data_IF_047364747904
#
_entry.id   IF_047364747904
#
_cell.length_a   1.000
_cell.length_b   1.000
_cell.length_c   1.000
_cell.angle_alpha   90.00
_cell.angle_beta   90.00
_cell.angle_gamma   90.00
#
_symmetry.space_group_name_H-M   'P 1'
#
loop_
_entity.id
_entity.type
_entity.pdbx_description
1 polymer ?
#
# COMPACT_ATOMS: atom_id res chain seq x y z
N UNK A 1 -6.86 -23.77 32.37
CA UNK A 1 -7.21 -22.50 31.74
C UNK A 1 -6.93 -22.71 30.03
N UNK A 2 -6.18 -23.67 29.30
CA UNK A 2 -6.28 -23.28 27.85
C UNK A 2 -7.45 -23.46 26.92
N UNK A 3 -8.96 -24.43 27.68
CA UNK A 3 -9.98 -24.15 26.62
C UNK A 3 -10.53 -23.10 26.97
N UNK A 4 -10.88 -22.29 27.62
CA UNK A 4 -10.75 -20.92 28.45
C UNK A 4 -10.63 -19.94 27.20
N UNK A 5 -9.37 -20.18 27.08
CA UNK A 5 -8.18 -19.11 25.81
C UNK A 5 -8.89 -19.24 24.69
N UNK A 6 -9.16 -20.76 24.19
CA UNK A 6 -9.54 -20.87 23.31
C UNK A 6 -10.83 -21.15 22.78
N UNK A 7 -11.39 -20.59 23.65
CA UNK A 7 -12.81 -20.28 23.42
C UNK A 7 -13.32 -18.66 23.53
N UNK A 8 -12.54 -17.95 24.33
CA UNK A 8 -12.51 -16.19 24.27
C UNK A 8 -11.38 -15.83 22.60
N UNK A 9 -10.78 -16.79 22.13
CA UNK A 9 -10.01 -16.50 20.95
C UNK A 9 -10.64 -16.83 20.08
N UNK A 10 -11.72 -18.03 20.11
CA UNK A 10 -12.64 -18.22 19.20
C UNK A 10 -13.94 -16.94 18.98
N UNK A 11 -14.12 -16.51 20.10
CA UNK A 11 -15.53 -16.10 19.94
C UNK A 11 -14.88 -14.12 19.69
N UNK A 12 -13.61 -13.58 20.22
CA UNK A 12 -12.70 -12.30 19.68
C UNK A 12 -12.79 -12.37 18.27
N UNK A 13 -12.11 -13.94 17.95
CA UNK A 13 -11.93 -13.05 16.08
C UNK A 13 -13.43 -13.86 15.26
N UNK A 14 -14.41 -14.27 16.25
CA UNK A 14 -15.91 -13.74 15.43
C UNK A 14 -16.36 -12.80 15.55
N UNK A 15 -16.51 -11.95 16.98
CA UNK A 15 -16.89 -10.83 16.69
C UNK A 15 -15.62 -9.52 15.84
N UNK A 16 -14.59 -9.75 15.70
CA UNK A 16 -13.72 -9.08 14.81
C UNK A 16 -14.38 -9.18 13.27
N UNK A 17 -14.15 -10.13 12.99
CA UNK A 17 -14.57 -10.47 11.40
C UNK A 17 -16.02 -10.30 11.15
N UNK A 18 -17.15 -10.23 12.00
CA UNK A 18 -18.39 -9.37 12.75
C UNK A 18 -18.17 -7.87 12.45
N UNK A 19 -17.58 -7.07 12.96
CA UNK A 19 -17.41 -5.82 13.20
C UNK A 19 -16.61 -5.09 11.96
N UNK A 20 -15.86 -6.11 11.19
CA UNK A 20 -15.41 -6.04 9.76
C UNK A 20 -16.18 -5.98 8.99
N UNK A 21 -17.48 -6.82 8.97
CA UNK A 21 -18.26 -7.31 8.39
C UNK A 21 -19.41 -6.05 8.08
N UNK A 22 -19.40 -4.81 9.53
CA UNK A 22 -20.06 -4.15 9.89
C UNK A 22 -19.85 -2.37 9.55
N UNK A 23 -18.09 -2.29 9.18
CA UNK A 23 -17.86 -0.85 9.27
C UNK A 23 -17.64 -0.94 7.88
N UNK A 24 -17.90 -1.35 6.90
CA UNK A 24 -17.25 -1.04 5.36
C UNK A 24 -18.27 0.13 4.56
N UNK A 25 -18.75 1.61 5.85
CA UNK A 25 -18.58 2.50 4.70
C UNK A 25 -18.10 3.81 4.88
N UNK A 26 -17.04 4.09 3.78
CA UNK A 26 -15.28 4.24 4.04
C UNK A 26 -15.96 5.66 3.53
N UNK A 27 -14.60 6.70 3.77
CA UNK A 27 -13.24 6.49 3.61
C UNK A 27 -12.52 8.10 3.83
N UNK A 28 -10.99 9.12 3.78
CA UNK A 28 -9.94 8.96 3.56
C UNK A 28 -9.39 9.68 2.24
N UNK A 29 -8.57 10.70 1.93
CA UNK A 29 -8.20 11.33 0.66
C UNK A 29 -6.73 12.25 0.68
N UNK A 30 -5.33 12.13 0.68
CA UNK A 30 -4.20 12.88 0.72
C UNK A 30 -3.66 12.51 -1.01
N UNK A 31 -3.92 13.67 -2.08
CA UNK A 31 -3.18 13.37 -2.98
C UNK A 31 -2.57 15.46 -3.55
N UNK A 32 -1.18 15.02 -3.74
CA UNK A 32 -0.74 16.42 -4.05
C UNK A 32 -1.68 16.55 -5.66
N UNK A 33 -0.87 17.43 -6.03
CA UNK A 33 -1.55 17.83 -7.60
C UNK A 33 -0.87 17.20 -8.43
N UNK A 34 0.00 16.60 -8.32
CA UNK A 34 1.05 15.22 -9.33
C UNK A 34 -0.16 14.08 -9.59
N UNK A 35 -0.31 13.70 -9.05
CA UNK A 35 -1.40 12.24 -9.18
C UNK A 35 -2.52 12.72 -9.82
N UNK A 36 -3.01 13.99 -9.74
CA UNK A 36 -4.21 14.07 -10.47
C UNK A 36 -3.83 14.04 -11.73
N UNK A 37 -2.59 14.36 -12.31
CA UNK A 37 -2.28 14.22 -13.43
C UNK A 37 -1.65 12.89 -14.36
N UNK A 38 -1.54 12.28 -13.16
CA UNK A 38 -0.93 10.28 -13.22
C UNK A 38 -2.40 9.62 -13.42
N UNK A 39 -3.60 10.12 -13.49
CA UNK A 39 -5.02 9.15 -13.83
C UNK A 39 -4.77 9.21 -15.34
N UNK A 40 -3.88 8.60 -15.80
CA UNK A 40 -4.14 7.86 -17.28
C UNK A 40 -5.19 6.18 -17.10
N UNK A 41 -5.32 6.45 -18.47
CA UNK A 41 -6.20 4.89 -18.75
C UNK A 41 -5.60 3.92 -19.11
N UNK A 42 -4.36 3.41 -18.73
CA UNK A 42 -3.57 2.41 -19.03
C UNK A 42 -4.49 1.48 -20.09
N UNK A 43 -3.61 1.14 -21.24
CA UNK A 43 -2.73 -0.06 -21.60
C UNK A 43 -1.18 0.06 -21.24
N UNK A 44 -0.73 -0.78 -21.24
CA UNK A 44 0.89 -1.78 -21.78
C UNK A 44 1.63 -1.04 -20.30
N UNK A 45 1.15 -1.39 -19.07
CA UNK A 45 2.09 -1.98 -18.11
C UNK A 45 2.33 -3.55 -18.43
N UNK A 46 4.00 -3.87 -18.84
CA UNK A 46 4.27 -4.78 -19.04
C UNK A 46 3.88 -6.28 -18.17
N UNK A 47 3.71 -7.09 -19.06
CA UNK A 47 3.31 -8.80 -18.21
C UNK A 47 3.92 -8.91 -17.17
N UNK A 48 5.24 -8.72 -17.20
CA UNK A 48 6.13 -8.64 -15.92
C UNK A 48 6.09 -7.50 -14.91
N UNK A 49 5.24 -6.54 -14.96
CA UNK A 49 5.46 -5.55 -13.99
C UNK A 49 4.72 -6.08 -12.62
N UNK A 50 3.91 -6.52 -11.95
CA UNK A 50 2.89 -6.75 -11.02
C UNK A 50 4.05 -7.94 -10.45
N UNK A 51 4.70 -9.28 -11.46
CA UNK A 51 5.58 -9.95 -10.11
C UNK A 51 6.62 -8.93 -10.55
N UNK A 52 7.23 -7.76 -10.84
CA UNK A 52 8.12 -7.79 -10.46
C UNK A 52 7.82 -6.97 -9.05
N UNK A 53 7.35 -5.88 -8.92
CA UNK A 53 6.74 -5.37 -7.74
C UNK A 53 6.65 -7.02 -7.06
N UNK A 54 5.93 -7.98 -7.19
CA UNK A 54 5.75 -9.31 -6.17
C UNK A 54 7.36 -9.40 -5.80
N UNK A 55 7.82 -9.60 -6.49
CA UNK A 55 9.72 -10.40 -6.55
C UNK A 55 10.61 -9.01 -5.62
N UNK A 56 10.36 -7.80 -5.69
CA UNK A 56 11.36 -7.05 -5.15
C UNK A 56 10.46 -6.23 -3.57
N UNK A 57 9.30 -6.81 -3.12
CA UNK A 57 8.90 -6.47 -1.45
C UNK A 57 9.47 -7.12 -0.97
N UNK A 58 9.82 -6.61 0.37
CA UNK A 58 10.37 -6.93 1.40
C UNK A 58 10.00 -8.67 1.98
N UNK A 59 11.01 -8.95 2.39
CA UNK A 59 11.09 -9.97 3.09
C UNK A 59 10.10 -9.53 4.37
N UNK A 60 8.60 -10.71 4.44
CA UNK A 60 7.89 -10.28 5.74
C UNK A 60 9.08 -10.28 6.89
N UNK A 61 9.57 -11.09 7.55
CA UNK A 61 10.50 -10.71 8.75
C UNK A 61 10.94 -9.36 9.00
N UNK A 62 11.30 -8.55 7.58
CA UNK A 62 11.71 -7.38 7.97
C UNK A 62 10.68 -6.53 8.01
N UNK A 63 9.56 -6.62 7.22
CA UNK A 63 8.42 -5.92 7.86
C UNK A 63 7.86 -5.87 8.64
N UNK A 64 7.97 -7.21 9.21
CA UNK A 64 7.32 -7.34 10.48
C UNK A 64 8.08 -6.94 11.57
N UNK A 65 9.24 -6.53 11.69
CA UNK A 65 10.11 -6.14 11.99
C UNK A 65 10.14 -4.77 12.11
N UNK A 66 10.32 -3.33 10.88
CA UNK A 66 9.74 -2.69 10.84
C UNK A 66 8.26 -1.81 11.40
N UNK A 67 7.70 -2.58 10.97
CA UNK A 67 6.28 -2.60 11.52
C UNK A 67 6.05 -2.72 13.31
N UNK A 68 7.13 -3.06 13.86
CA UNK A 68 7.44 -3.32 15.56
C UNK A 68 8.38 -1.68 16.26
N UNK A 69 9.20 -1.32 14.94
CA UNK A 69 10.28 -0.49 15.69
C UNK A 69 9.30 1.10 16.27
N UNK A 70 10.36 2.20 16.57
CA UNK A 70 9.99 3.26 17.42
C UNK A 70 11.14 3.82 16.61
N UNK A 71 11.73 3.48 16.25
CA UNK A 71 13.44 3.81 15.49
C UNK A 71 13.98 3.08 14.07
N UNK A 72 14.24 3.92 13.36
CA UNK A 72 15.00 3.21 12.24
C UNK A 72 14.97 3.86 10.68
N UNK A 73 15.21 3.56 9.72
CA UNK A 73 15.49 3.56 8.04
C UNK A 73 15.59 2.22 7.47
N UNK A 74 15.00 2.34 6.42
CA UNK A 74 14.57 1.76 5.46
C UNK A 74 14.67 1.83 3.94
N UNK A 75 15.40 1.68 2.71
CA UNK A 75 15.10 1.97 1.48
C UNK A 75 15.57 0.46 0.70
N UNK A 76 14.38 0.37 -0.31
CA UNK A 76 14.47 -0.52 -1.28
C UNK A 76 14.58 0.36 -2.76
N UNK A 77 15.43 0.09 -3.81
CA UNK A 77 15.47 0.45 -4.89
C UNK A 77 15.60 -0.54 -5.96
N UNK A 78 14.80 -0.64 -6.83
CA UNK A 78 14.84 -1.93 -7.75
C UNK A 78 14.73 -1.43 -8.96
N UNK A 79 15.38 -1.98 -10.23
CA UNK A 79 14.92 -2.19 -11.58
C UNK A 79 13.53 -2.81 -11.93
N UNK A 80 12.46 -2.45 -12.25
CA UNK A 80 11.20 -2.61 -12.74
C UNK A 80 11.15 -2.44 -13.98
N UNK A 81 11.62 -2.07 -14.92
CA UNK A 81 12.64 -2.42 -16.62
C UNK A 81 13.65 -1.50 -16.89
N UNK A 82 13.44 -1.35 -18.73
CA UNK A 82 14.63 -0.03 -18.78
C UNK A 82 14.66 1.22 -18.65
N UNK A 83 13.25 1.68 -18.00
CA UNK A 83 13.07 3.15 -17.94
C UNK A 83 12.13 2.98 -16.47
N UNK A 84 12.01 2.78 -15.90
CA UNK A 84 11.22 2.53 -14.92
C UNK A 84 12.32 1.78 -13.20
N UNK A 85 12.37 2.34 -11.96
CA UNK A 85 12.62 1.71 -10.72
C UNK A 85 11.62 2.13 -10.00
N UNK A 86 11.33 0.66 -9.22
CA UNK A 86 10.47 0.90 -7.72
C UNK A 86 11.57 1.59 -6.39
N UNK A 87 10.49 2.04 -5.72
CA UNK A 87 11.45 2.93 -4.51
C UNK A 87 10.67 2.43 -3.25
N UNK A 88 10.94 1.91 -2.63
CA UNK A 88 10.11 1.90 -1.32
C UNK A 88 11.52 2.42 -0.20
N UNK A 89 10.89 3.67 0.35
CA UNK A 89 11.55 4.18 1.65
C UNK A 89 10.70 4.63 2.53
N UNK A 90 11.60 4.36 3.78
CA UNK A 90 11.17 4.81 5.21
C UNK A 90 11.88 5.38 6.17
N UNK A 91 11.44 6.20 6.58
CA UNK A 91 12.49 6.55 8.00
C UNK A 91 11.10 6.99 9.60
N UNK A 92 11.81 6.25 10.26
CA UNK A 92 10.89 6.51 11.56
C UNK A 92 11.96 6.86 12.66
N UNK A 93 11.18 7.86 13.35
CA UNK A 93 12.08 8.44 14.90
C UNK A 93 10.97 8.88 16.06
N UNK A 94 11.21 8.04 16.78
CA UNK A 94 10.36 9.01 17.92
C UNK A 94 11.27 9.12 18.79
N UNK A 95 10.69 10.17 19.97
CA UNK A 95 11.73 10.80 20.91
C UNK A 95 10.67 11.41 22.13
N UNK A 96 10.53 10.85 23.25
CA UNK A 96 9.57 11.09 24.61
C UNK A 96 10.50 12.67 25.10
N UNK A 97 9.47 13.57 24.65
CA UNK A 97 10.14 14.99 24.90
C UNK A 97 10.28 14.88 26.65
N UNK A 98 8.88 14.39 27.04
CA UNK A 98 8.38 14.47 28.70
C UNK A 98 7.82 13.18 29.11
N UNK A 99 7.72 13.34 30.70
CA UNK A 99 7.05 11.41 30.72
C UNK A 99 6.02 11.13 30.27
N UNK A 100 4.99 12.15 30.04
CA UNK A 100 3.73 12.16 29.04
C UNK A 100 3.55 12.77 27.69
N UNK A 101 4.40 13.28 27.29
CA UNK A 101 4.72 13.84 25.34
C UNK A 101 5.60 13.04 24.77
N UNK A 102 5.34 12.71 23.28
CA UNK A 102 6.20 12.05 22.35
C UNK A 102 6.17 12.74 21.04
N UNK A 103 6.98 13.32 21.09
CA UNK A 103 7.42 13.63 19.57
C UNK A 103 8.05 11.96 18.15
N UNK A 104 7.08 12.10 17.15
CA UNK A 104 7.82 11.46 16.08
C UNK A 104 7.37 11.54 14.94
N UNK A 105 8.66 11.19 13.89
CA UNK A 105 8.54 11.82 12.27
C UNK A 105 8.09 10.58 11.57
N UNK A 106 7.82 10.23 10.76
CA UNK A 106 7.51 9.36 9.76
C UNK A 106 7.41 9.83 8.59
N UNK A 107 8.51 9.35 7.89
CA UNK A 107 8.97 9.11 6.35
C UNK A 107 7.91 8.23 5.97
N UNK A 108 7.71 8.55 4.67
CA UNK A 108 7.29 7.11 3.91
C UNK A 108 7.04 7.87 1.84
N UNK A 109 7.90 6.79 1.54
CA UNK A 109 8.18 6.94 0.23
C UNK A 109 7.79 5.81 -0.52
N UNK A 110 6.80 5.72 -1.67
CA UNK A 110 6.76 4.78 -2.31
C UNK A 110 6.19 5.03 -3.88
N UNK A 111 7.48 4.90 -5.14
CA UNK A 111 7.15 5.32 -6.41
C UNK A 111 7.31 4.00 -7.12
N UNK A 112 6.47 3.89 -7.75
CA UNK A 112 6.53 2.59 -9.25
C UNK A 112 5.92 2.96 -10.04
N UNK A 113 5.33 2.50 -11.65
CA UNK A 113 4.70 3.13 -12.41
C UNK A 113 2.71 3.49 -12.33
N UNK A 114 2.54 2.94 -11.33
CA UNK A 114 1.16 2.89 -10.83
C UNK A 114 0.84 3.93 -9.41
N UNK A 115 1.71 4.30 -8.70
CA UNK A 115 1.48 4.68 -7.71
C UNK A 115 2.93 5.63 -6.92
N UNK A 116 3.06 7.14 -7.08
CA UNK A 116 3.82 7.76 -6.36
C UNK A 116 3.30 8.54 -5.09
N UNK A 117 3.53 8.13 -4.00
CA UNK A 117 3.28 8.51 -2.51
C UNK A 117 4.51 8.98 -1.94
N UNK A 118 4.60 10.44 -1.15
CA UNK A 118 5.83 10.97 -0.58
C UNK A 118 5.37 11.76 0.29
N UNK A 119 5.33 11.02 1.90
CA UNK A 119 4.50 11.91 2.85
C UNK A 119 5.86 11.56 4.29
N UNK A 120 5.61 12.92 4.82
CA UNK A 120 6.32 12.92 6.03
C UNK A 120 6.05 13.71 7.33
N UNK A 121 5.03 12.83 7.50
CA UNK A 121 4.15 13.31 8.93
C UNK A 121 4.97 13.41 10.19
N UNK A 122 4.57 14.69 10.55
CA UNK A 122 4.92 15.01 12.09
C UNK A 122 3.38 14.69 13.26
N UNK A 123 4.07 13.58 14.07
CA UNK A 123 3.31 13.07 15.16
C UNK A 123 3.40 13.86 16.86
N UNK A 124 2.32 14.34 17.33
CA UNK A 124 2.74 14.48 19.17
C UNK A 124 1.79 14.04 19.36
N UNK A 125 2.40 13.07 20.25
CA UNK A 125 1.00 12.16 21.36
C UNK A 125 1.08 12.77 22.79
N UNK A 126 0.26 12.95 23.42
CA UNK A 126 0.11 13.27 24.94
C UNK A 126 -0.34 12.19 25.49
N UNK A 127 0.09 12.10 26.61
CA UNK A 127 -0.34 10.95 27.22
C UNK A 127 -1.38 11.63 28.30
N UNK A 128 -2.89 10.85 28.71
CA UNK A 128 -3.98 11.52 29.12
C UNK A 128 -4.11 11.12 30.65
N UNK A 129 -3.17 9.61 31.03
CA UNK A 129 -3.24 9.03 31.95
C UNK A 129 -4.74 7.83 31.49
N UNK A 130 -3.97 6.78 32.95
CA UNK A 130 -5.20 5.55 32.78
C UNK A 130 -5.11 4.88 30.73
N UNK A 131 -4.14 4.91 30.71
CA UNK A 131 -3.62 3.78 29.42
C UNK A 131 -4.14 5.22 28.17
N UNK A 132 -4.81 6.12 28.32
CA UNK A 132 -5.28 7.38 27.16
C UNK A 132 -4.19 7.93 26.96
N UNK A 133 -4.08 8.04 25.45
CA UNK A 133 -3.21 9.45 25.20
C UNK A 133 -4.22 9.89 23.85
N UNK A 134 -3.63 11.33 23.46
CA UNK A 134 -4.56 11.85 22.65
C UNK A 134 -2.70 12.47 21.54
N UNK A 135 -3.59 12.46 20.01
CA UNK A 135 -2.77 12.55 19.21
C UNK A 135 -2.98 13.93 17.95
N UNK A 136 -1.80 14.91 18.15
CA UNK A 136 -2.02 15.79 17.02
C UNK A 136 -0.80 15.36 15.84
N UNK A 137 -1.56 14.91 14.68
CA UNK A 137 -0.25 14.95 13.63
C UNK A 137 -0.48 15.74 12.25
N UNK A 138 0.32 15.48 11.55
CA UNK A 138 -0.15 16.16 10.15
C UNK A 138 1.27 16.30 8.83
N UNK A 139 1.46 16.52 7.99
CA UNK A 139 2.17 16.76 6.56
C UNK A 139 1.69 18.24 6.40
N UNK A 140 3.36 19.01 6.35
CA UNK A 140 3.59 20.21 5.77
C UNK A 140 4.35 20.39 4.54
N UNK A 141 3.15 20.90 4.42
CA UNK A 141 3.51 21.47 2.54
C UNK A 141 3.76 22.89 2.28
N UNK A 142 4.62 23.46 1.59
CA UNK A 142 4.72 24.27 1.13
C UNK A 142 3.15 25.09 0.52
N UNK A 143 2.51 24.36 -0.04
CA UNK A 143 1.09 24.51 -0.63
C UNK A 143 0.20 23.98 0.50
N UNK A 144 -0.95 24.89 0.82
CA UNK A 144 -2.04 25.05 1.42
C UNK A 144 -2.80 23.90 1.44
N UNK A 145 -3.05 24.15 0.07
CA UNK A 145 -4.17 22.48 -0.39
C UNK A 145 -3.56 21.22 -0.32
N UNK A 146 -2.56 21.16 -0.19
CA UNK A 146 -1.47 19.79 -0.43
C UNK A 146 -0.82 20.11 1.46
N UNK A 147 -1.84 20.44 2.13
CA UNK A 147 -1.56 20.27 3.71
C UNK A 147 -2.21 19.59 4.37
N UNK A 148 -2.04 18.72 5.51
CA UNK A 148 -2.85 17.92 6.00
C UNK A 148 -2.54 18.43 7.89
N UNK A 149 -3.58 17.69 8.46
CA UNK A 149 -3.59 17.99 9.92
C UNK A 149 -4.94 16.80 10.74
N UNK A 150 -4.08 16.14 11.46
CA UNK A 150 -4.87 15.02 11.77
C UNK A 150 -5.36 14.69 13.53
N UNK A 151 -5.78 14.13 14.23
CA UNK A 151 -5.98 14.07 15.37
C UNK A 151 -6.38 12.72 15.44
N UNK A 152 -5.87 12.11 16.40
CA UNK A 152 -5.59 10.13 17.07
C UNK A 152 -6.41 10.60 18.67
N UNK A 153 -6.40 9.35 18.85
CA UNK A 153 -6.85 8.68 20.64
C UNK A 153 -6.34 7.21 20.28
N UNK A 154 -5.19 6.68 21.39
CA UNK A 154 -5.13 5.87 21.77
C UNK A 154 -5.44 5.39 23.23
N UNK A 155 -6.20 4.10 23.32
CA UNK A 155 -6.06 3.97 24.39
C UNK A 155 -5.48 2.20 24.45
N UNK A 156 -4.64 2.22 25.52
CA UNK A 156 -3.76 1.32 25.73
C UNK A 156 -3.83 0.59 26.92
N UNK A 157 -4.17 -0.58 27.44
CA UNK A 157 -4.42 -1.57 28.27
C UNK A 157 -3.47 -2.67 28.39
N UNK A 158 -3.33 -3.30 29.59
CA UNK A 158 -1.90 -4.54 29.33
C UNK A 158 -1.75 -5.66 28.52
N UNK A 159 -3.33 -5.71 28.08
CA UNK A 159 -3.65 -6.90 27.05
C UNK A 159 -4.34 -6.62 26.04
N UNK A 160 -3.81 -5.54 25.56
CA UNK A 160 -3.99 -4.78 23.69
C UNK A 160 -3.82 -3.07 24.00
N UNK A 161 -4.05 -2.60 22.79
CA UNK A 161 -4.49 -1.24 22.40
C UNK A 161 -4.78 -0.94 21.19
N UNK A 162 -5.75 -0.27 21.35
CA UNK A 162 -6.47 0.09 20.32
C UNK A 162 -5.59 2.36 19.66
N UNK A 163 -5.33 2.34 18.43
CA UNK A 163 -5.63 3.79 18.28
C UNK A 163 -6.55 3.78 17.39
N UNK A 164 -6.94 5.31 17.51
CA UNK A 164 -8.59 5.60 16.09
C UNK A 164 -7.29 6.73 15.81
N UNK A 165 -7.52 7.21 14.33
CA UNK A 165 -7.29 8.22 13.74
C UNK A 165 -7.62 9.03 12.62
N UNK A 166 -8.21 10.49 12.43
CA UNK A 166 -8.54 10.85 11.77
C UNK A 166 -7.58 12.32 11.11
N UNK A 167 -7.12 12.12 9.88
CA UNK A 167 -6.48 13.16 8.92
C UNK A 167 -7.15 13.83 8.28
N UNK A 168 -6.83 15.16 7.83
CA UNK A 168 -7.69 15.91 6.74
C UNK A 168 -6.46 17.01 6.01
N UNK A 169 -7.09 17.70 4.71
CA UNK A 169 -6.53 18.46 4.15
C UNK A 169 -7.08 19.44 4.84
N UNK A 170 -6.15 20.48 4.68
CA UNK A 170 -6.24 22.31 5.51
C UNK A 170 -7.62 22.14 4.93
N UNK A 171 -8.83 22.63 5.92
CA UNK A 171 -10.32 22.59 5.88
C UNK A 171 -10.21 24.24 5.15
N UNK A 172 -9.06 25.55 5.31
CA UNK A 172 -9.26 26.97 5.40
C UNK A 172 -8.46 27.04 4.09
N UNK A 173 -8.36 26.70 2.56
CA UNK A 173 -7.59 26.49 1.47
C UNK A 173 -9.09 27.56 0.73
N UNK A 174 -10.36 27.66 1.35
CA UNK A 174 -10.66 28.38 0.87
C UNK A 174 -10.68 30.17 0.62
N UNK A 175 -9.84 30.30 0.06
CA UNK A 175 -9.03 31.51 -0.38
C UNK A 175 -9.64 32.74 -0.98
N UNK A 176 -9.24 34.10 -0.99
CA UNK A 176 -9.67 35.34 -1.04
C UNK A 176 -8.78 35.52 -2.59
N UNK A 177 -9.61 34.76 -3.60
CA UNK A 177 -9.16 35.17 -4.74
C UNK A 177 -8.41 33.79 -5.99
N UNK A 178 -8.35 32.77 -4.91
CA UNK A 178 -7.84 31.75 -6.50
C UNK A 178 -9.16 31.22 -6.41
N UNK A 179 -9.72 31.26 -7.45
CA UNK A 179 -10.81 30.02 -8.08
C UNK A 179 -10.20 28.93 -8.70
N UNK A 180 -8.89 28.64 -8.86
CA UNK A 180 -8.45 27.48 -9.55
C UNK A 180 -9.16 26.19 -9.06
N UNK A 181 -9.67 25.82 -7.70
CA UNK A 181 -9.08 24.78 -7.40
C UNK A 181 -10.41 24.78 -5.99
N UNK A 182 -11.39 23.39 -6.01
CA UNK A 182 -12.66 23.61 -5.27
C UNK A 182 -12.69 22.08 -4.75
N UNK A 183 -13.15 21.90 -3.64
CA UNK A 183 -13.61 20.84 -3.07
C UNK A 183 -14.72 20.48 -2.84
N UNK A 184 -15.80 19.79 -3.88
CA UNK A 184 -17.22 20.13 -3.34
C UNK A 184 -17.64 18.50 -2.62
N UNK A 185 -16.65 17.66 -2.11
CA UNK A 185 -16.49 16.98 -1.44
C UNK A 185 -15.19 17.14 -0.34
N UNK A 186 -15.07 17.42 0.72
CA UNK A 186 -14.02 17.20 1.39
C UNK A 186 -13.15 16.25 2.19
N UNK A 187 -11.81 15.90 1.36
CA UNK A 187 -11.44 14.61 2.31
C UNK A 187 -11.31 14.42 3.48
N UNK A 188 -10.87 13.60 4.50
CA UNK A 188 -10.62 13.15 5.48
C UNK A 188 -10.30 11.85 5.99
N UNK A 189 -9.37 11.19 6.41
CA UNK A 189 -8.67 9.93 6.50
C UNK A 189 -9.80 9.29 8.03
N UNK A 190 -9.94 7.63 7.74
CA UNK A 190 -9.95 7.91 9.25
C UNK A 190 -9.06 6.32 8.99
N UNK A 191 -7.99 6.03 10.33
CA UNK A 191 -6.89 4.80 10.73
C UNK A 191 -8.23 4.39 11.84
N UNK A 192 -7.64 2.87 11.64
CA UNK A 192 -8.27 2.04 13.32
C UNK A 192 -7.01 0.86 13.40
N UNK A 193 -6.89 0.79 14.30
CA UNK A 193 -5.21 -0.04 14.32
C UNK A 193 -5.61 -0.70 15.70
N UNK A 194 -5.96 -2.19 15.96
CA UNK A 194 -5.91 -2.74 17.24
C UNK A 194 -4.78 -3.95 17.32
N UNK A 195 -4.05 -3.81 18.39
CA UNK A 195 -2.90 -5.14 18.68
C UNK A 195 -3.34 -5.32 19.75
N UNK A 196 -2.79 -6.82 20.03
CA UNK A 196 -2.99 -7.62 21.41
C UNK A 196 -1.90 -9.04 21.38
N UNK A 197 -1.19 -9.18 22.82
CA UNK A 197 -0.67 -10.19 22.52
C UNK A 197 -1.01 -11.20 22.58
N UNK A 198 -0.66 -12.47 22.01
CA UNK A 198 -1.21 -13.96 21.95
C UNK A 198 0.01 -15.07 22.60
N UNK A 199 0.09 -14.68 23.59
CA UNK A 199 1.50 -15.67 24.09
C UNK A 199 2.52 -14.93 23.94
N UNK A 200 3.71 -15.35 23.12
CA UNK A 200 5.02 -14.49 22.50
C UNK A 200 4.59 -14.14 21.42
N UNK A 201 3.51 -14.06 20.35
CA UNK A 201 3.04 -13.67 19.30
C UNK A 201 2.13 -12.41 19.74
N UNK A 202 2.60 -11.37 19.14
CA UNK A 202 1.40 -10.12 18.74
C UNK A 202 0.40 -10.55 17.53
N UNK A 203 -1.00 -9.94 17.82
CA UNK A 203 -1.81 -10.22 16.61
C UNK A 203 -1.82 -8.66 16.45
N UNK A 204 -1.99 -7.96 15.06
CA UNK A 204 -2.36 -7.40 14.39
C UNK A 204 -3.82 -6.95 13.65
N UNK A 205 -4.53 -5.66 13.95
CA UNK A 205 -6.09 -5.61 13.38
C UNK A 205 -5.88 -4.51 12.72
N UNK A 206 -5.78 -3.55 11.12
CA UNK A 206 -5.65 -2.27 10.67
C UNK A 206 -7.09 -2.41 9.97
N UNK A 207 -7.54 -1.07 10.00
CA UNK A 207 -8.54 -0.90 8.56
C UNK A 207 -7.67 0.98 8.46
N UNK A 208 -7.65 1.72 7.18
CA UNK A 208 -7.42 2.29 6.76
C UNK A 208 -7.95 2.76 5.21
N UNK A 209 -8.69 3.50 5.20
CA UNK A 209 -10.11 4.11 4.15
C UNK A 209 -9.81 5.29 3.73
N UNK A 210 -10.31 5.42 2.01
CA UNK A 210 -9.97 6.43 1.06
C UNK A 210 -11.22 7.04 0.71
N UNK A 211 -11.88 8.11 0.67
CA UNK A 211 -12.76 8.82 0.78
C UNK A 211 -13.79 8.71 -0.87
N UNK A 212 -14.64 8.92 -0.90
CA UNK A 212 -15.29 9.91 -1.92
C UNK A 212 -14.70 11.88 -2.51
N UNK A 213 -13.76 12.19 -2.19
CA UNK A 213 -13.18 13.17 -2.38
C UNK A 213 -13.57 13.65 -3.65
N UNK A 214 -13.80 14.91 -4.26
CA UNK A 214 -14.42 15.25 -5.23
C UNK A 214 -13.87 16.68 -5.36
N UNK A 215 -12.42 16.99 -6.14
CA UNK A 215 -11.78 17.78 -6.44
C UNK A 215 -11.75 18.62 -7.73
N UNK A 216 -12.81 19.80 -7.72
CA UNK A 216 -13.03 20.53 -8.83
C UNK A 216 -11.76 21.58 -9.80
N UNK A 217 -11.59 21.67 -10.52
CA UNK A 217 -10.85 22.44 -11.03
C UNK A 217 -11.80 23.32 -12.22
N UNK A 218 -11.94 24.38 -11.74
CA UNK A 218 -12.79 25.13 -12.88
C UNK A 218 -12.23 25.60 -13.70
N UNK A 219 -10.86 26.57 -13.10
CA UNK A 219 -10.29 26.88 -14.96
C UNK A 219 -9.64 25.91 -15.72
N UNK A 220 -9.57 24.79 -15.39
CA UNK A 220 -9.11 23.88 -16.49
C UNK A 220 -10.23 22.73 -16.44
N UNK A 221 -11.50 22.95 -16.19
CA UNK A 221 -12.91 22.39 -16.67
C UNK A 221 -13.16 21.25 -16.17
N UNK A 222 -11.66 20.64 -15.23
CA UNK A 222 -11.50 18.98 -14.93
C UNK A 222 -12.22 18.32 -13.31
N UNK A 223 -12.80 17.74 -13.00
CA UNK A 223 -13.27 17.36 -11.97
C UNK A 223 -12.69 15.75 -11.40
N UNK A 224 -11.95 15.63 -10.53
CA UNK A 224 -11.34 14.01 -10.17
C UNK A 224 -12.06 14.01 -9.06
N UNK A 225 -12.24 12.58 -9.08
CA UNK A 225 -12.90 12.04 -7.68
C UNK A 225 -12.13 10.60 -7.45
N UNK A 226 -11.70 10.20 -5.82
CA UNK A 226 -10.75 9.18 -5.69
C UNK A 226 -11.81 8.34 -4.80
N UNK A 227 -11.18 7.14 -4.30
CA UNK A 227 -11.46 6.59 -3.12
C UNK A 227 -10.70 5.09 -3.02
N UNK A 228 -10.12 4.42 -2.12
CA UNK A 228 -9.55 3.72 -1.47
C UNK A 228 -10.13 2.96 -0.44
N UNK A 229 -9.79 1.33 0.16
CA UNK A 229 -9.62 0.93 1.62
C UNK A 229 -8.94 0.00 1.50
N UNK A 230 -8.38 -0.11 2.57
CA UNK A 230 -7.02 -1.05 2.64
C UNK A 230 -7.71 -1.93 4.29
N UNK A 231 -7.48 -3.10 4.08
CA UNK A 231 -7.85 -3.89 5.82
C UNK A 231 -6.83 -4.82 5.61
N UNK A 232 -5.95 -5.06 6.58
CA UNK A 232 -4.93 -5.89 7.08
C UNK A 232 -5.04 -6.83 8.13
N UNK A 233 -5.15 -7.86 8.74
CA UNK A 233 -4.74 -8.59 10.18
C UNK A 233 -3.61 -9.19 9.84
N UNK A 234 -2.48 -9.29 10.95
CA UNK A 234 -1.59 -9.99 11.23
C UNK A 234 -1.18 -10.53 12.36
N UNK A 235 -0.55 -11.72 12.29
CA UNK A 235 -0.01 -12.46 14.03
C UNK A 235 1.70 -12.64 13.25
N UNK A 236 2.27 -12.26 14.40
CA UNK A 236 3.78 -12.23 13.97
C UNK A 236 4.59 -13.13 15.71
N UNK A 237 5.44 -13.66 15.39
CA UNK A 237 6.59 -14.18 15.75
C UNK A 237 6.08 -15.55 16.74
N UNK A 238 6.76 -16.50 16.78
CA UNK A 238 8.18 -16.45 15.52
C UNK A 238 7.50 -17.38 14.27
N UNK A 239 6.42 -17.63 14.15
CA UNK A 239 5.77 -18.07 12.84
C UNK A 239 4.35 -17.39 13.33
N UNK A 240 3.95 -16.84 12.16
CA UNK A 240 2.94 -16.16 11.66
C UNK A 240 1.75 -15.87 10.20
N UNK A 241 0.78 -15.13 10.29
CA UNK A 241 -0.19 -14.98 9.38
C UNK A 241 -0.47 -13.66 9.31
N UNK A 242 -0.53 -12.98 7.39
CA UNK A 242 -1.00 -11.77 7.47
C UNK A 242 -1.95 -11.94 6.10
N UNK A 243 -2.72 -11.26 6.31
CA UNK A 243 -4.22 -11.21 5.14
C UNK A 243 -4.20 -9.76 5.08
N UNK A 244 -4.26 -8.92 3.54
CA UNK A 244 -4.64 -7.68 3.46
C UNK A 244 -5.63 -7.81 2.10
N UNK A 245 -6.28 -7.29 2.33
CA UNK A 245 -7.49 -6.62 1.30
C UNK A 245 -7.59 -5.39 0.78
N UNK A 246 -7.01 -4.94 -0.41
CA UNK A 246 -7.16 -3.21 -0.92
C UNK A 246 -8.26 -3.53 -2.09
N UNK A 247 -8.75 -1.98 -2.03
CA UNK A 247 -9.67 -1.36 -2.72
C UNK A 247 -9.00 0.15 -3.36
N UNK A 248 -9.22 0.15 -4.99
CA UNK A 248 -9.07 1.31 -5.46
C UNK A 248 -9.75 1.88 -6.42
N UNK A 249 -10.10 3.11 -6.37
CA UNK A 249 -11.52 3.65 -7.79
C UNK A 249 -10.82 4.96 -7.33
N UNK A 250 -10.42 5.69 -9.26
CA UNK A 250 -10.27 7.09 -9.14
C UNK A 250 -11.37 7.41 -10.76
N UNK A 251 -11.46 8.44 -11.11
CA UNK A 251 -11.83 8.74 -11.86
C UNK A 251 -11.64 10.31 -12.45
N UNK A 252 -11.39 10.62 -13.41
CA UNK A 252 -11.17 12.29 -13.88
C UNK A 252 -12.12 12.56 -15.56
N UNK A 253 -12.39 13.53 -15.16
CA UNK A 253 -13.92 14.19 -15.68
C UNK A 253 -13.96 15.51 -16.16
N UNK A 254 -13.65 15.83 -17.89
CA UNK A 254 -14.00 17.39 -17.86
C UNK A 254 -15.57 17.77 -18.35
N UNK A 255 -15.87 18.21 -16.80
CA UNK A 255 -16.82 18.97 -16.89
C UNK A 255 -18.18 20.73 -16.29
N UNK A 256 -17.04 21.60 -16.76
CA UNK A 256 -17.12 22.60 -16.33
C UNK A 256 -17.98 23.16 -17.30
N UNK A 257 -17.58 23.26 -18.11
CA UNK A 257 -17.98 23.91 -19.65
C UNK A 257 -18.72 22.78 -20.66
N UNK A 258 -19.71 22.91 -21.12
CA UNK A 258 -20.38 22.10 -22.19
C UNK A 258 -19.60 22.14 -23.14
N UNK A 259 -19.08 21.29 -23.73
CA UNK A 259 -17.97 20.96 -25.02
C UNK A 259 -18.99 21.89 -26.36
N UNK A 260 -18.75 22.21 -26.74
CA UNK A 260 -19.50 22.51 -28.30
C UNK A 260 -19.73 21.82 -29.21
N UNK A 261 -18.50 20.42 -29.16
CA UNK A 261 -19.03 19.54 -29.96
C UNK A 261 -19.35 17.88 -28.61
N UNK A 262 -19.96 18.17 -27.78
CA UNK A 262 -20.01 17.14 -27.03
C UNK A 262 -19.80 16.15 -26.06
N UNK A 263 -18.02 16.55 -26.77
CA UNK A 263 -17.22 15.41 -26.39
C UNK A 263 -16.43 15.52 -24.75
N UNK A 264 -17.38 14.14 -23.87
CA UNK A 264 -16.47 14.25 -22.63
C UNK A 264 -14.99 13.70 -22.93
N UNK A 265 -14.30 14.04 -21.85
CA UNK A 265 -13.09 13.41 -21.47
C UNK A 265 -12.86 12.64 -20.08
N UNK A 266 -13.42 11.07 -19.82
CA UNK A 266 -13.89 10.58 -19.06
C UNK A 266 -12.97 9.60 -18.69
N UNK A 267 -11.84 9.34 -17.49
CA UNK A 267 -10.92 8.21 -17.04
C UNK A 267 -11.63 8.00 -15.84
N UNK A 268 -11.37 6.36 -16.04
CA UNK A 268 -11.75 5.87 -14.80
C UNK A 268 -10.88 4.44 -14.59
N UNK A 269 -10.55 4.01 -13.18
CA UNK A 269 -9.76 3.26 -12.69
C UNK A 269 -10.22 2.42 -11.48
N UNK A 270 -10.34 1.34 -11.42
CA UNK A 270 -10.96 0.53 -10.15
C UNK A 270 -9.65 -0.59 -10.02
N UNK A 271 -9.49 -0.98 -8.52
CA UNK A 271 -8.46 -2.13 -8.02
C UNK A 271 -8.71 -2.48 -7.50
N UNK A 272 -8.43 -3.77 -7.06
CA UNK A 272 -8.78 -4.62 -5.84
C UNK A 272 -7.50 -5.70 -6.24
N UNK A 273 -7.40 -5.75 -4.35
CA UNK A 273 -6.38 -6.73 -4.52
C UNK A 273 -6.70 -7.22 -3.50
N UNK A 274 -5.84 -8.56 -2.95
CA UNK A 274 -6.05 -9.47 -2.01
C UNK A 274 -4.19 -10.12 -1.74
N UNK A 275 -3.54 -9.95 -1.10
CA UNK A 275 -2.58 -11.19 -0.59
C UNK A 275 -3.19 -11.60 1.33
N UNK A 276 -2.24 -12.44 1.09
CA UNK A 276 -2.45 -13.49 1.93
C UNK A 276 -0.58 -14.20 2.21
N UNK A 277 0.06 -14.01 3.47
CA UNK A 277 1.11 -15.14 3.38
C UNK A 277 1.23 -15.39 4.79
N UNK A 278 2.15 -16.72 5.05
CA UNK A 278 2.47 -16.88 6.31
C UNK A 278 4.06 -17.08 6.62
N UNK A 279 4.63 -16.77 7.86
CA UNK A 279 6.09 -16.91 7.99
C UNK A 279 5.58 -18.42 8.93
N UNK A 280 6.85 -19.50 8.35
CA UNK A 280 6.89 -20.87 8.78
C UNK A 280 8.71 -20.67 9.33
N UNK A 281 9.19 -21.53 10.00
CA UNK A 281 10.56 -22.25 10.38
C UNK A 281 10.54 -23.29 10.71
N UNK A 282 10.71 -24.07 9.59
CA UNK A 282 11.05 -25.71 9.68
C UNK A 282 12.21 -25.78 10.34
N UNK A 283 13.47 -25.31 10.65
CA UNK A 283 14.41 -25.15 11.02
C UNK A 283 14.92 -23.94 12.19
N UNK A 284 15.93 -24.04 12.56
CA UNK A 284 16.16 -22.88 13.45
C UNK A 284 17.11 -21.93 12.51
N UNK A 285 17.67 -22.32 11.45
CA UNK A 285 18.25 -22.23 10.15
C UNK A 285 17.42 -21.43 8.68
N UNK A 286 16.21 -22.16 8.43
CA UNK A 286 15.46 -22.04 7.76
C UNK A 286 14.11 -21.48 7.79
N UNK A 287 13.90 -20.54 6.97
CA UNK A 287 12.74 -19.99 7.05
C UNK A 287 11.97 -19.92 5.77
N UNK A 288 10.66 -20.36 5.84
CA UNK A 288 9.56 -20.51 4.75
C UNK A 288 9.00 -18.80 4.49
N UNK A 289 8.35 -18.18 3.37
CA UNK A 289 7.30 -17.18 3.27
C UNK A 289 6.28 -18.04 2.11
N UNK A 290 5.26 -18.60 2.14
CA UNK A 290 4.43 -19.35 1.31
C UNK A 290 3.41 -18.06 1.22
N UNK A 291 2.99 -17.49 0.26
CA UNK A 291 2.12 -16.69 -0.14
C UNK A 291 1.29 -16.79 -1.20
N UNK A 292 0.15 -16.05 -1.23
CA UNK A 292 -0.98 -15.77 -2.58
C UNK A 292 -0.86 -14.31 -2.57
N UNK A 293 -1.05 -13.94 -3.84
CA UNK A 293 -1.59 -12.21 -4.46
C UNK A 293 -2.56 -12.52 -5.32
N UNK A 294 -3.96 -11.97 -5.22
CA UNK A 294 -5.02 -12.12 -6.53
C UNK A 294 -4.65 -10.55 -6.76
N UNK A 295 -5.25 -9.87 -7.79
CA UNK A 295 -5.85 -8.99 -7.93
C UNK A 295 -6.78 -8.88 -9.20
N UNK A 296 -7.71 -7.72 -9.40
CA UNK A 296 -8.51 -6.98 -10.53
C UNK A 296 -8.34 -5.58 -10.72
N UNK A 297 -7.89 -5.21 -11.78
CA UNK A 297 -7.98 -3.89 -12.55
C UNK A 297 -9.19 -3.81 -13.49
N UNK A 298 -9.57 -2.84 -13.51
CA UNK A 298 -10.95 -2.58 -14.45
C UNK A 298 -10.34 -1.25 -14.89
N UNK A 299 -10.04 -0.25 -16.09
CA UNK A 299 -9.67 0.61 -16.39
C UNK A 299 -11.14 1.24 -17.68
N UNK A 300 -11.37 1.98 -18.12
CA UNK A 300 -11.64 2.96 -18.77
C UNK A 300 -11.24 4.23 -19.94
N UNK A 301 -11.54 4.18 -20.60
CA UNK A 301 -10.65 5.51 -21.49
C UNK A 301 -11.25 6.30 -22.53
N UNK A 302 -12.54 7.54 -21.70
CA UNK A 302 -13.41 8.11 -23.08
C UNK A 302 -12.13 9.32 -23.37
N UNK A 303 -11.11 9.08 -24.27
CA UNK A 303 -10.64 10.29 -24.77
C UNK A 303 -10.63 9.93 -26.53
N UNK A 304 -11.81 11.13 -26.54
CA UNK A 304 -12.47 11.36 -28.15
C UNK A 304 -11.10 11.21 -29.31
N UNK A 305 -9.99 11.69 -29.14
CA UNK A 305 -9.01 11.81 -30.30
C UNK A 305 -8.19 11.02 -30.29
N UNK A 306 -8.08 9.78 -29.68
CA UNK A 306 -7.96 8.48 -29.50
C UNK A 306 -8.21 7.28 -30.22
N UNK A 307 -7.52 6.27 -30.91
CA UNK A 307 -8.33 5.06 -31.34
C UNK A 307 -9.15 4.38 -29.79
N UNK A 308 -8.64 4.20 -28.84
CA UNK A 308 -9.37 3.93 -27.97
C UNK A 308 -10.12 4.47 -27.18
N UNK A 309 -10.63 5.60 -27.73
CA UNK A 309 -12.23 5.72 -27.06
C UNK A 309 -13.21 4.90 -26.81
N UNK A 310 -13.75 5.07 -25.68
CA UNK A 310 -14.34 4.15 -24.75
C UNK A 310 -13.77 2.95 -24.69
N UNK A 311 -12.98 2.26 -24.54
CA UNK A 311 -12.17 1.10 -24.40
C UNK A 311 -12.25 1.11 -22.95
N UNK A 312 -12.68 -0.43 -22.62
CA UNK A 312 -13.15 -0.94 -21.82
C UNK A 312 -11.32 -2.05 -21.13
N UNK A 313 -10.82 -1.61 -20.38
CA UNK A 313 -9.54 -2.72 -20.56
C UNK A 313 -10.12 -3.64 -18.66
N UNK A 314 -10.05 -4.31 -18.81
CA UNK A 314 -9.75 -5.83 -17.57
C UNK A 314 -8.75 -6.79 -17.32
N UNK A 315 -7.39 -6.47 -16.15
CA UNK A 315 -6.42 -7.26 -16.19
C UNK A 315 -6.51 -7.97 -14.57
N UNK A 316 -6.79 -9.58 -14.50
CA UNK A 316 -6.02 -10.07 -13.17
C UNK A 316 -5.49 -10.62 -13.60
N UNK A 317 -5.06 -11.23 -12.01
CA UNK A 317 -3.66 -11.76 -11.65
C UNK A 317 -3.88 -12.99 -10.67
N UNK A 318 -3.51 -14.05 -10.64
CA UNK A 318 -3.42 -14.85 -9.61
C UNK A 318 -1.54 -14.93 -9.36
N UNK A 319 -1.31 -14.76 -8.38
CA UNK A 319 -0.19 -14.66 -7.80
C UNK A 319 0.64 -15.44 -6.60
N UNK A 320 0.91 -16.79 -7.19
CA UNK A 320 1.35 -17.85 -5.58
C UNK A 320 2.88 -17.67 -5.88
N UNK A 321 3.36 -17.69 -4.64
CA UNK A 321 4.80 -17.46 -4.68
C UNK A 321 5.54 -18.08 -3.49
N UNK A 322 6.96 -18.63 -3.18
CA UNK A 322 7.52 -19.30 -2.13
C UNK A 322 8.77 -18.31 -2.04
N UNK A 323 8.88 -17.74 -0.66
CA UNK A 323 10.53 -17.48 -0.32
C UNK A 323 10.85 -18.11 0.30
N UNK A 324 11.77 -18.93 0.12
CA UNK A 324 12.73 -19.38 1.29
C UNK A 324 14.23 -18.94 1.67
N UNK A 325 14.42 -18.72 2.56
CA UNK A 325 15.55 -17.56 3.23
C UNK A 325 16.23 -18.61 4.35
N UNK A 326 17.34 -18.65 4.73
CA UNK A 326 18.36 -19.64 5.17
C UNK A 326 19.37 -19.23 6.03
N UNK A 327 19.75 -19.29 7.08
CA UNK A 327 20.97 -18.22 7.85
C UNK A 327 22.00 -19.16 7.33
N UNK A 328 23.06 -18.60 6.64
CA UNK A 328 24.45 -19.40 6.29
C UNK A 328 25.03 -18.86 7.23
N UNK A 329 25.11 -17.91 7.98
CA UNK A 329 25.94 -17.53 9.35
C UNK A 329 25.41 -16.36 9.29
N UNK A 330 25.52 -15.93 11.05
CA UNK A 330 24.97 -14.64 11.99
C UNK A 330 25.25 -13.44 11.15
N UNK A 331 26.15 -13.51 10.09
CA UNK A 331 26.40 -12.21 9.16
C UNK A 331 25.27 -12.95 7.82
N UNK A 332 25.04 -13.89 7.41
CA UNK A 332 24.73 -13.88 6.01
C UNK A 332 23.58 -14.86 6.23
N UNK A 333 22.15 -14.41 5.18
CA UNK A 333 21.45 -14.83 4.86
C UNK A 333 21.09 -15.23 4.00
N UNK A 334 20.95 -16.40 3.11
CA UNK A 334 20.26 -16.93 1.36
C UNK A 334 18.85 -16.83 0.87
N UNK A 335 18.58 -15.93 0.01
CA UNK A 335 17.08 -16.12 -0.17
C UNK A 335 17.12 -16.90 -1.17
N UNK A 336 16.53 -17.24 -1.29
CA UNK A 336 15.63 -17.84 -3.04
C UNK A 336 14.09 -18.11 -3.17
N UNK A 337 13.40 -17.70 -4.45
CA UNK A 337 12.08 -17.55 -3.96
C UNK A 337 11.66 -17.77 -5.41
N UNK A 338 10.61 -18.59 -5.79
CA UNK A 338 9.81 -18.40 -7.23
C UNK A 338 8.53 -17.51 -6.99
N UNK A 339 8.40 -17.23 -8.34
CA UNK A 339 7.38 -16.02 -7.86
C UNK A 339 6.68 -16.72 -9.23
N UNK A 340 5.29 -16.71 -9.47
CA UNK A 340 4.27 -16.77 -10.59
C UNK A 340 3.46 -15.92 -10.69
N UNK A 341 2.75 -15.21 -11.68
CA UNK A 341 1.62 -14.78 -12.41
C UNK A 341 1.24 -15.65 -13.03
N UNK A 342 -0.32 -15.78 -12.96
CA UNK A 342 -1.04 -16.40 -14.17
C UNK A 342 -2.36 -15.80 -14.36
N UNK A 343 -2.87 -15.15 -15.30
CA UNK A 343 -4.00 -14.13 -15.43
C UNK A 343 -4.61 -13.88 -16.95
N UNK A 344 -5.42 -12.67 -16.86
CA UNK A 344 -5.64 -12.32 -18.02
C UNK A 344 -5.73 -10.79 -18.40
N UNK A 345 -4.91 -10.36 -19.38
CA UNK A 345 -5.22 -8.69 -19.79
C UNK A 345 -6.37 -8.43 -21.02
N UNK A 346 -7.46 -8.32 -20.73
CA UNK A 346 -8.66 -7.60 -21.52
C UNK A 346 -8.94 -6.56 -21.98
N UNK A 347 -9.11 -6.37 -23.42
CA UNK A 347 -9.35 -5.03 -23.83
C UNK A 347 -11.25 -5.14 -25.11
N UNK A 348 -12.06 -4.33 -24.31
CA UNK A 348 -13.04 -4.04 -24.77
C UNK A 348 -13.57 -3.28 -25.80
N UNK A 349 -14.45 -3.29 -27.18
CA UNK A 349 -14.12 -1.83 -27.71
C UNK A 349 -15.43 -1.51 -28.24
N UNK A 350 -16.27 -0.70 -27.39
CA UNK A 350 -17.81 -0.77 -27.60
C UNK A 350 -17.65 -0.04 -28.80
N UNK A 351 -18.37 -1.17 -29.96
CA UNK A 351 -18.60 -0.09 -31.27
C UNK A 351 -17.79 0.29 -31.72
N UNK A 352 -16.56 0.04 -31.74
CA UNK A 352 -15.38 0.42 -32.38
C UNK A 352 -15.70 -0.52 -33.74
N UNK A 353 -13.92 -0.34 -34.82
CA UNK A 353 -14.14 -1.08 -35.54
C UNK A 353 -12.94 -2.52 -35.63
N UNK A 354 -12.28 -2.40 -34.22
CA UNK A 354 -11.62 -3.47 -33.41
C UNK A 354 -12.26 -4.39 -33.08
N UNK A 355 -11.60 -5.46 -32.89
CA UNK A 355 -12.14 -6.50 -32.26
C UNK A 355 -11.75 -6.59 -30.83
N UNK A 356 -12.64 -7.18 -29.73
CA UNK A 356 -12.48 -7.40 -28.35
C UNK A 356 -10.82 -8.62 -27.92
N UNK A 357 -9.94 -8.07 -27.57
CA UNK A 357 -8.76 -8.34 -27.11
C UNK A 357 -8.66 -9.26 -26.19
N UNK A 358 -7.66 -10.57 -26.04
CA UNK A 358 -7.62 -11.01 -24.47
C UNK A 358 -6.57 -11.54 -24.75
N UNK A 359 -5.19 -11.26 -23.72
CA UNK A 359 -4.21 -12.15 -23.45
C UNK A 359 -4.16 -12.21 -22.61
N UNK A 360 -3.08 -13.74 -22.50
CA UNK A 360 -3.26 -14.70 -21.38
C UNK A 360 -1.74 -14.61 -20.73
N UNK A 361 -2.03 -13.78 -19.26
CA UNK A 361 -0.52 -13.62 -18.73
C UNK A 361 0.17 -14.44 -18.02
N UNK A 362 0.72 -15.17 -18.58
CA UNK A 362 1.76 -16.00 -17.58
C UNK A 362 3.33 -15.87 -17.71
N UNK A 363 3.71 -15.30 -16.55
CA UNK A 363 5.24 -15.12 -16.05
C UNK A 363 5.80 -15.54 -14.69
N UNK A 364 6.86 -16.35 -14.88
CA UNK A 364 7.37 -16.90 -14.09
C UNK A 364 9.08 -16.73 -13.92
N UNK A 365 9.20 -16.13 -12.59
CA UNK A 365 10.62 -15.90 -11.96
C UNK A 365 11.28 -16.68 -10.85
N UNK A 366 12.70 -16.55 -10.96
CA UNK A 366 13.19 -16.65 -9.45
C UNK A 366 14.19 -16.01 -9.37
N UNK A 367 13.85 -15.58 -8.05
CA UNK A 367 14.20 -14.54 -7.00
C UNK A 367 15.62 -15.38 -6.27
N UNK A 368 16.32 -14.78 -6.54
CA UNK A 368 18.04 -14.97 -5.55
C UNK A 368 18.69 -13.79 -5.19
N UNK A 369 19.35 -14.12 -3.73
CA UNK A 369 20.19 -13.36 -3.45
C UNK A 369 20.97 -13.38 -1.76
N UNK A 370 21.42 -12.47 -1.16
CA UNK A 370 21.98 -12.52 -0.05
C UNK A 370 21.53 -11.43 0.92
N UNK A 371 21.47 -11.24 1.90
CA UNK A 371 21.31 -10.16 3.13
C UNK A 371 22.27 -10.39 4.42
N UNK A 372 23.34 -9.62 4.21
CA UNK A 372 24.56 -9.18 4.93
C UNK A 372 23.77 -8.57 6.69
N UNK A 373 23.98 -8.93 7.15
CA UNK A 373 23.61 -8.75 8.89
C UNK A 373 24.90 -8.23 9.66
N UNK A 374 24.30 -6.99 9.54
CA UNK A 374 25.27 -6.05 10.89
C UNK A 374 25.47 -5.60 12.19
N UNK A 375 24.94 -6.76 12.91
CA UNK A 375 24.16 -6.95 14.28
C UNK A 375 22.88 -7.35 13.95
N UNK A 376 21.99 -7.44 15.11
CA UNK A 376 20.34 -6.87 15.15
C UNK A 376 19.86 -6.26 14.47
N UNK A 377 20.41 -5.19 14.21
CA UNK A 377 19.73 -3.81 14.06
C UNK A 377 19.72 -3.26 12.36
N UNK A 378 20.98 -4.01 11.98
CA UNK A 378 21.50 -3.38 10.67
C UNK A 378 21.42 -4.39 9.64
N UNK A 379 21.13 -4.54 8.65
CA UNK A 379 21.41 -5.30 7.17
C UNK A 379 21.06 -4.44 5.75
N UNK A 380 22.15 -5.24 4.85
CA UNK A 380 21.56 -5.13 3.50
C UNK A 380 22.08 -6.34 2.58
N UNK A 381 20.74 -6.35 1.86
CA UNK A 381 20.35 -7.22 0.97
C UNK A 381 20.62 -6.87 -0.45
N UNK A 382 21.34 -7.61 -1.32
CA UNK A 382 21.36 -7.52 -2.43
C UNK A 382 20.90 -9.18 -3.28
N UNK A 383 20.21 -8.55 -4.08
CA UNK A 383 18.56 -9.65 -4.53
C UNK A 383 18.71 -9.36 -6.10
N UNK A 384 19.13 -10.70 -6.80
CA UNK A 384 18.43 -10.34 -8.40
C UNK A 384 17.75 -11.33 -8.23
N UNK A 385 16.56 -11.47 -9.99
CA UNK A 385 15.55 -11.67 -10.47
C UNK A 385 16.01 -12.26 -11.37
N UNK A 386 15.27 -13.35 -12.21
CA UNK A 386 15.55 -14.24 -13.44
C UNK A 386 14.07 -14.79 -13.90
N UNK A 387 14.20 -14.33 -15.15
CA UNK A 387 12.86 -15.16 -16.04
C UNK A 387 12.79 -16.34 -16.53
N UNK A 388 11.94 -17.16 -16.09
CA UNK A 388 12.10 -18.79 -16.63
C UNK A 388 11.53 -18.74 -17.82
N UNK A 389 10.40 -18.25 -18.32
CA UNK A 389 9.56 -18.20 -19.47
C UNK A 389 10.29 -17.57 -20.52
N UNK A 390 11.44 -16.40 -20.61
CA UNK A 390 12.00 -15.84 -21.51
C UNK A 390 13.57 -16.23 -21.46
N UNK A 391 13.99 -17.25 -22.44
CA UNK A 391 14.90 -18.06 -22.47
C UNK A 391 16.48 -17.12 -23.53
N UNK A 392 15.59 -15.73 -24.04
CA UNK A 392 16.81 -15.07 -25.11
C UNK A 392 16.84 -14.09 -23.71
N UNK A 393 16.91 -13.16 -22.79
CA UNK A 393 16.99 -12.69 -22.13
C UNK A 393 16.62 -13.26 -20.62
N UNK A 394 17.84 -14.31 -19.59
CA UNK A 394 17.28 -14.70 -18.48
C UNK A 394 17.57 -13.29 -17.46
N UNK A 395 18.02 -12.01 -17.74
CA UNK A 395 17.76 -11.36 -16.26
C UNK A 395 16.92 -10.97 -16.18
N UNK A 396 15.88 -10.74 -15.31
CA UNK A 396 14.79 -10.30 -14.63
C UNK A 396 14.42 -9.07 -13.72
N UNK A 397 15.81 -8.71 -13.68
CA UNK A 397 16.21 -7.36 -13.08
C UNK A 397 16.79 -7.22 -11.47
N UNK A 398 16.71 -6.59 -10.67
CA UNK A 398 17.30 -6.72 -8.98
C UNK A 398 17.29 -5.58 -8.16
N UNK A 399 17.45 -6.01 -7.42
CA UNK A 399 16.72 -4.37 -5.89
C UNK A 399 18.21 -4.71 -5.25
N UNK A 400 18.27 -3.32 -4.32
CA UNK A 400 19.47 -3.24 -3.12
C UNK A 400 18.44 -2.72 -2.13
N UNK A 401 18.00 -3.31 -1.13
CA UNK A 401 17.90 -3.49 0.36
C UNK A 401 18.04 -3.50 1.21
N UNK A 402 18.38 -2.39 2.16
CA UNK A 402 18.42 -1.89 3.15
C UNK A 402 17.73 -2.18 4.56
N UNK A 403 18.01 -2.43 5.96
CA UNK A 403 17.34 -1.83 7.08
C UNK A 403 18.13 -1.24 8.16
N UNK A 404 18.09 -0.53 8.96
CA UNK A 404 18.68 0.02 10.19
C UNK A 404 18.04 0.09 11.04
N UNK A 405 17.61 -0.49 12.38
CA UNK A 405 17.11 0.01 13.36
C UNK A 405 18.09 0.56 14.35
N UNK A 406 17.26 1.64 15.12
CA UNK A 406 17.81 2.55 15.96
C UNK A 406 17.51 3.03 17.27
#
# INVERSE_FOLDING_TARGET
MASHLRRTLRTGARAALALLGLLCAPAEAAFTRSVMDQVDAEPLFNEAYFVNLRSFAWPRAWDDEWSSSTGGYRGNGASLDCCALYLDQGLVFARRLTPALEFRFRYTELDDKDRQETHHWLELEQELGRGFSAELFGETAFRKEDADIGFGLRWRRELWQLRARRNAVDFNFNERGSTTQSYSLKPWTDELLIEAPLGAAVARLACEVDHPMRREVPDESRTFAYRRTRLWASVGAPRGARAEYSYEFQTKSNRFRAPAAGRSQESRRQVHGLTASTRLLPTEQDELEPGLGLFARAARADRPDEPQAGAFYRRWEVQPWLRWRRELSRRMTSELSPFLSLGENRVRHPGGAEPDESHVVMEAKLGAGLDFSFGPSARIGLYATFQLDTPSNPWGGGNVRAMFLF
#
